data_IF_303536752600
#
_entry.id   IF_303536752600
#
_cell.length_a   1.000
_cell.length_b   1.000
_cell.length_c   1.000
_cell.angle_alpha   90.00
_cell.angle_beta   90.00
_cell.angle_gamma   90.00
#
_symmetry.space_group_name_H-M   'P 1'
#
loop_
_entity.id
_entity.type
_entity.pdbx_description
1 polymer ?
#
# COMPACT_ATOMS: atom_id res chain seq x y z
N UNK A 1 -14.50 -5.14 -61.70
CA UNK A 1 -15.63 -4.88 -60.81
C UNK A 1 -15.24 -5.86 -59.48
N UNK A 2 -14.68 -5.11 -58.57
CA UNK A 2 -14.42 -6.15 -57.34
C UNK A 2 -15.43 -5.76 -56.75
N UNK A 3 -16.28 -6.98 -56.02
CA UNK A 3 -17.65 -7.61 -55.84
C UNK A 3 -17.48 -6.74 -54.70
N UNK A 4 -18.61 -5.58 -54.47
CA UNK A 4 -18.78 -4.81 -53.53
C UNK A 4 -19.51 -5.21 -51.98
N UNK A 5 -20.07 -6.34 -52.55
CA UNK A 5 -21.16 -7.95 -51.62
C UNK A 5 -19.78 -8.17 -50.78
N UNK A 6 -18.39 -8.37 -51.33
CA UNK A 6 -17.56 -9.24 -50.59
C UNK A 6 -16.95 -8.63 -49.67
N UNK A 7 -16.61 -7.37 -49.84
CA UNK A 7 -16.10 -6.55 -48.86
C UNK A 7 -16.96 -6.15 -47.61
N UNK A 8 -18.18 -6.04 -47.98
CA UNK A 8 -19.07 -5.78 -46.78
C UNK A 8 -19.32 -6.86 -45.53
N UNK A 9 -18.80 -8.53 -46.27
CA UNK A 9 -19.32 -9.46 -44.92
C UNK A 9 -17.81 -9.77 -44.67
N UNK A 10 -16.80 -9.11 -45.48
CA UNK A 10 -15.79 -9.52 -44.77
C UNK A 10 -15.14 -8.43 -43.39
N UNK A 11 -16.12 -7.40 -43.50
CA UNK A 11 -15.88 -6.30 -42.57
C UNK A 11 -16.18 -6.47 -40.88
N UNK A 12 -17.34 -6.94 -40.75
CA UNK A 12 -17.81 -7.74 -39.23
C UNK A 12 -16.85 -8.51 -39.06
N UNK A 13 -16.71 -9.48 -40.22
CA UNK A 13 -15.47 -10.79 -39.51
C UNK A 13 -14.28 -9.97 -38.71
N UNK A 14 -13.45 -9.51 -39.62
CA UNK A 14 -12.17 -8.09 -39.47
C UNK A 14 -12.33 -7.73 -38.25
N UNK A 15 -13.38 -6.93 -38.13
CA UNK A 15 -13.75 -6.02 -36.69
C UNK A 15 -13.94 -7.26 -35.50
N UNK A 16 -14.58 -8.36 -35.57
CA UNK A 16 -14.98 -9.78 -34.77
C UNK A 16 -13.54 -9.81 -34.34
N UNK A 17 -12.36 -9.95 -35.41
CA UNK A 17 -11.20 -10.95 -35.11
C UNK A 17 -10.54 -9.73 -34.44
N UNK A 18 -10.76 -8.32 -34.87
CA UNK A 18 -9.68 -7.59 -33.89
C UNK A 18 -10.13 -7.29 -32.61
N UNK A 19 -11.59 -7.57 -32.34
CA UNK A 19 -12.31 -7.38 -30.85
C UNK A 19 -11.78 -8.63 -30.31
N UNK A 20 -11.76 -9.80 -31.10
CA UNK A 20 -11.32 -10.75 -30.08
C UNK A 20 -9.44 -10.98 -29.90
N UNK A 21 -8.90 -10.55 -30.57
CA UNK A 21 -7.69 -10.08 -30.57
C UNK A 21 -6.72 -8.53 -29.38
N UNK A 22 -7.94 -8.05 -29.26
CA UNK A 22 -7.58 -7.26 -28.04
C UNK A 22 -7.62 -8.34 -27.08
N UNK A 23 -6.12 -8.87 -26.62
CA UNK A 23 -5.95 -8.74 -25.58
C UNK A 23 -6.12 -8.03 -24.04
N UNK A 24 -6.80 -8.27 -23.23
CA UNK A 24 -6.69 -7.51 -22.21
C UNK A 24 -5.79 -7.64 -21.67
N UNK A 25 -4.61 -6.45 -21.38
CA UNK A 25 -3.01 -7.46 -20.62
C UNK A 25 -3.65 -7.15 -19.39
N UNK A 26 -4.47 -8.45 -18.90
CA UNK A 26 -4.16 -8.28 -17.23
C UNK A 26 -2.92 -8.79 -16.72
N UNK A 27 -2.41 -7.43 -15.85
CA UNK A 27 -1.36 -7.46 -15.40
C UNK A 27 -2.36 -7.52 -14.03
N UNK A 28 -1.07 -8.88 -13.31
CA UNK A 28 -1.59 -9.27 -11.63
C UNK A 28 -0.26 -9.04 -11.01
N UNK A 29 -0.40 -8.11 -9.72
CA UNK A 29 0.83 -8.25 -8.78
C UNK A 29 0.28 -8.34 -7.45
N UNK A 30 1.57 -8.37 -6.33
CA UNK A 30 1.58 -7.43 -4.96
C UNK A 30 2.16 -6.80 -5.22
N UNK A 31 1.68 -5.68 -4.41
CA UNK A 31 2.19 -4.28 -3.45
C UNK A 31 2.60 -5.19 -2.14
N UNK A 32 3.88 -5.31 -1.99
CA UNK A 32 4.63 -6.18 -0.31
C UNK A 32 5.06 -4.21 0.59
N UNK A 33 4.49 -4.38 1.38
CA UNK A 33 4.91 -3.61 2.53
C UNK A 33 5.62 -4.26 3.96
N UNK A 34 6.99 -4.08 4.33
CA UNK A 34 7.59 -4.69 5.51
C UNK A 34 8.03 -3.48 6.78
N UNK A 35 7.07 -4.01 7.50
CA UNK A 35 7.85 -2.47 8.51
C UNK A 35 8.90 -3.18 9.27
N UNK A 36 9.96 -2.28 9.44
CA UNK A 36 11.17 -2.25 10.08
C UNK A 36 11.59 -2.17 11.09
N UNK A 37 10.69 -1.02 11.73
CA UNK A 37 11.09 -0.79 12.95
C UNK A 37 10.02 0.42 13.08
N UNK A 38 9.47 0.71 14.78
CA UNK A 38 8.95 1.26 14.98
C UNK A 38 9.35 2.03 16.71
N UNK A 39 9.67 3.61 16.53
CA UNK A 39 10.22 3.82 17.52
C UNK A 39 8.91 5.02 18.10
N UNK A 40 8.55 5.09 19.19
CA UNK A 40 7.79 5.75 20.28
C UNK A 40 8.03 6.06 21.25
N UNK A 41 9.24 6.24 21.87
CA UNK A 41 9.99 6.94 22.98
C UNK A 41 9.00 7.23 23.67
N UNK A 42 8.19 8.32 24.12
CA UNK A 42 6.96 8.98 25.18
C UNK A 42 5.86 7.86 25.08
N UNK A 43 5.60 7.42 24.59
CA UNK A 43 4.74 6.59 24.28
C UNK A 43 3.26 7.45 24.28
N UNK A 44 2.74 8.39 23.47
CA UNK A 44 2.33 9.45 23.09
C UNK A 44 1.63 8.81 21.72
N UNK A 45 0.27 9.54 21.44
CA UNK A 45 -0.39 9.86 20.31
C UNK A 45 -0.05 11.02 19.50
N UNK A 46 -0.78 10.89 18.59
CA UNK A 46 -0.33 12.38 17.46
C UNK A 46 -1.11 13.88 17.97
N UNK A 47 -2.38 13.62 18.60
CA UNK A 47 -2.89 14.71 19.21
C UNK A 47 -2.33 14.75 20.98
N UNK A 48 -0.81 14.50 20.96
CA UNK A 48 -0.33 14.42 22.21
C UNK A 48 -0.63 14.45 23.34
N UNK A 49 -1.86 13.24 23.72
CA UNK A 49 -1.98 12.45 24.40
C UNK A 49 -1.53 11.44 24.89
N UNK A 50 -1.32 10.44 26.26
CA UNK A 50 -0.72 9.47 25.73
C UNK A 50 -1.53 8.04 25.48
N UNK A 51 -0.60 6.83 25.23
CA UNK A 51 -1.69 5.87 24.63
C UNK A 51 -2.44 5.20 25.57
N UNK A 52 -1.91 5.23 26.77
CA UNK A 52 -2.46 4.70 27.34
C UNK A 52 -2.64 5.52 29.39
N UNK A 53 -3.43 5.39 29.66
CA UNK A 53 -3.67 6.61 30.76
C UNK A 53 -3.46 8.05 31.12
N UNK A 54 -3.56 8.47 32.35
CA UNK A 54 -3.26 10.04 32.51
C UNK A 54 -1.67 10.30 32.22
N UNK A 55 -0.94 11.00 32.26
CA UNK A 55 0.23 11.43 32.63
C UNK A 55 0.75 11.70 34.10
N UNK A 56 1.81 11.10 34.19
CA UNK A 56 2.19 11.04 35.37
C UNK A 56 2.51 12.29 36.13
N UNK A 57 2.10 12.91 37.62
CA UNK A 57 1.59 13.92 37.85
C UNK A 57 3.16 14.39 38.58
N UNK A 58 4.18 13.55 38.66
CA UNK A 58 5.60 13.81 38.61
C UNK A 58 6.34 14.37 37.83
N UNK A 59 6.41 13.73 37.31
CA UNK A 59 7.32 13.56 35.75
C UNK A 59 7.00 14.52 34.37
N UNK A 60 5.73 14.43 34.29
CA UNK A 60 4.36 14.85 33.26
C UNK A 60 4.98 13.99 31.91
N UNK A 61 5.04 13.05 32.61
CA UNK A 61 5.64 11.27 31.12
C UNK A 61 4.63 10.54 31.46
N UNK A 62 4.05 10.01 29.93
CA UNK A 62 3.50 8.87 30.12
C UNK A 62 3.79 7.60 30.68
N UNK A 63 2.49 6.99 31.44
CA UNK A 63 2.77 6.32 32.21
C UNK A 63 3.67 4.83 31.74
N UNK A 64 3.88 3.84 32.74
CA UNK A 64 4.74 3.14 32.06
C UNK A 64 4.07 1.86 31.36
N UNK A 65 2.74 1.76 31.00
CA UNK A 65 1.72 0.37 29.70
C UNK A 65 2.65 1.36 28.82
N UNK A 66 2.47 0.56 27.91
CA UNK A 66 3.45 0.59 26.38
C UNK A 66 1.87 0.69 25.37
N UNK A 67 1.96 1.43 24.33
CA UNK A 67 1.00 1.45 23.54
C UNK A 67 0.95 -0.06 22.84
N UNK A 68 -0.07 -0.27 22.13
CA UNK A 68 -0.90 -1.71 21.32
C UNK A 68 -0.36 -1.21 20.00
N UNK A 69 0.55 -1.22 19.69
CA UNK A 69 0.78 -0.39 18.16
C UNK A 69 0.38 -1.98 16.87
N UNK A 70 0.07 -1.24 15.97
CA UNK A 70 -0.25 -2.24 14.73
C UNK A 70 -0.25 -0.79 13.27
N UNK A 71 -0.25 -1.67 12.55
CA UNK A 71 -0.62 -0.86 11.43
C UNK A 71 -1.08 -0.98 9.94
N UNK A 72 -1.96 0.33 9.57
CA UNK A 72 -2.68 0.24 8.84
C UNK A 72 -2.06 0.83 7.87
N UNK A 73 -2.22 0.52 6.34
CA UNK A 73 -1.95 0.83 5.02
C UNK A 73 -2.62 1.10 3.96
N UNK A 74 -2.95 1.94 3.26
CA UNK A 74 -3.84 2.26 2.09
C UNK A 74 -3.25 2.65 1.19
N UNK A 75 -3.27 2.54 0.06
CA UNK A 75 -2.73 2.45 -1.11
C UNK A 75 -3.81 2.88 -2.18
N UNK A 76 -3.73 4.24 -2.56
CA UNK A 76 -4.26 5.20 -3.79
C UNK A 76 -3.45 5.53 -4.85
N UNK A 77 -4.19 6.16 -5.97
CA UNK A 77 -3.46 6.83 -7.23
C UNK A 77 -2.62 8.43 -7.02
N UNK A 78 -2.01 8.18 -7.06
CA UNK A 78 -1.05 9.38 -7.23
C UNK A 78 -1.78 10.83 -7.45
N UNK A 79 -1.49 11.84 -6.97
CA UNK A 79 -2.28 13.21 -6.43
C UNK A 79 -1.57 14.12 -6.89
N UNK A 80 -0.90 15.30 -7.41
CA UNK A 80 -0.74 16.46 -7.20
C UNK A 80 -0.52 16.89 -5.96
N UNK A 81 -1.45 17.34 -4.94
CA UNK A 81 -1.88 17.56 -3.45
C UNK A 81 -2.36 16.24 -3.13
N UNK A 82 -1.54 16.04 -1.83
CA UNK A 82 -2.23 14.21 -1.35
C UNK A 82 -3.09 14.78 -0.03
N UNK A 83 -4.31 14.36 -0.55
CA UNK A 83 -5.57 14.30 -0.06
C UNK A 83 -4.97 13.11 1.30
N UNK A 84 -5.16 13.41 2.71
CA UNK A 84 -4.96 12.09 4.18
C UNK A 84 -6.40 11.19 4.31
N UNK A 85 -7.26 12.13 3.25
CA UNK A 85 -8.82 11.40 3.57
C UNK A 85 -9.11 10.77 2.32
N UNK A 86 -10.40 10.21 1.83
CA UNK A 86 -10.88 9.02 0.47
C UNK A 86 -10.82 7.92 1.12
N UNK A 87 -10.85 7.11 -0.62
CA UNK A 87 -10.97 5.96 -0.62
C UNK A 87 -9.46 5.20 -1.23
N UNK A 88 -9.03 3.98 -0.59
CA UNK A 88 -8.19 3.06 -0.62
C UNK A 88 -8.35 2.18 -2.64
N UNK A 89 -8.12 3.33 -3.36
CA UNK A 89 -8.30 2.88 -5.19
C UNK A 89 -7.66 1.81 -5.05
N UNK A 90 -6.25 1.67 -4.37
CA UNK A 90 -5.54 0.19 -4.80
C UNK A 90 -5.73 -0.97 -4.07
N UNK A 91 -6.19 -0.36 -2.61
CA UNK A 91 -6.34 -1.40 -1.80
C UNK A 91 -5.90 -1.32 -0.46
N UNK A 92 -6.52 -1.76 0.53
CA UNK A 92 -5.84 -1.72 2.22
C UNK A 92 -5.40 -2.40 2.75
N UNK A 93 -4.53 -3.01 3.86
CA UNK A 93 -4.40 -3.88 4.46
C UNK A 93 -3.89 -3.53 5.93
N UNK A 94 -3.71 -4.14 6.86
CA UNK A 94 -3.58 -3.91 8.36
C UNK A 94 -2.96 -5.03 8.80
N UNK A 95 -2.22 -4.90 9.90
CA UNK A 95 -1.18 -6.09 10.79
C UNK A 95 -2.18 -6.62 12.20
N UNK A 96 -2.23 -7.66 12.40
CA UNK A 96 -2.79 -7.62 13.93
C UNK A 96 -1.38 -6.44 14.89
N UNK A 97 -1.77 -6.15 15.97
CA UNK A 97 -0.79 -5.66 17.01
C UNK A 97 0.37 -6.27 16.96
N UNK A 98 1.73 -5.65 16.64
CA UNK A 98 2.85 -5.71 16.57
C UNK A 98 3.52 -6.04 17.87
N UNK A 99 3.24 -5.17 18.61
CA UNK A 99 4.40 -5.04 19.91
C UNK A 99 3.66 -3.82 20.56
N UNK A 100 5.00 -3.06 21.35
CA UNK A 100 4.68 -1.93 22.09
C UNK A 100 5.24 -0.48 21.34
N UNK A 101 5.86 0.48 22.31
CA UNK A 101 6.23 1.49 22.16
C UNK A 101 7.47 1.60 21.01
N UNK A 102 8.33 0.65 21.23
CA UNK A 102 9.66 0.81 19.98
C UNK A 102 9.63 -1.10 20.24
N UNK A 103 10.10 -1.22 18.74
CA UNK A 103 10.71 -2.85 18.94
C UNK A 103 11.23 -2.57 17.07
N UNK A 104 12.29 -3.70 16.83
CA UNK A 104 12.66 -3.75 15.34
C UNK A 104 12.89 -4.98 15.18
N UNK A 105 12.23 -5.24 13.70
CA UNK A 105 12.03 -6.94 13.20
C UNK A 105 13.54 -7.28 12.64
N UNK A 106 14.56 -6.47 12.15
CA UNK A 106 15.77 -6.43 11.78
C UNK A 106 16.53 -7.68 13.19
N UNK A 107 16.57 -7.55 14.30
CA UNK A 107 17.17 -8.09 15.05
C UNK A 107 16.57 -9.37 15.67
N UNK A 108 15.10 -9.61 14.70
CA UNK A 108 14.68 -11.11 15.09
C UNK A 108 14.79 -11.77 13.75
N UNK A 109 15.47 -11.54 12.76
CA UNK A 109 16.48 -12.68 11.33
C UNK A 109 16.61 -13.82 11.18
N UNK A 110 16.20 -14.19 13.26
CA UNK A 110 16.81 -15.96 13.17
C UNK A 110 15.65 -16.41 13.71
N UNK A 111 14.50 -15.95 13.45
CA UNK A 111 13.27 -16.67 13.71
C UNK A 111 12.25 -16.33 12.20
N UNK A 112 11.81 -17.35 11.80
CA UNK A 112 11.01 -17.17 10.54
C UNK A 112 9.62 -16.80 10.67
N UNK A 113 9.20 -17.17 11.79
CA UNK A 113 7.32 -16.21 11.98
C UNK A 113 7.93 -14.95 12.24
N UNK A 114 8.99 -14.18 12.40
CA UNK A 114 9.16 -12.69 12.74
C UNK A 114 9.52 -11.80 11.55
N UNK A 115 9.59 -12.62 10.13
CA UNK A 115 9.63 -12.19 9.18
C UNK A 115 8.38 -11.99 8.61
N UNK A 116 7.28 -12.74 8.73
CA UNK A 116 5.78 -12.45 7.95
C UNK A 116 5.40 -11.93 9.22
N UNK A 117 6.03 -11.27 10.32
CA UNK A 117 5.14 -10.53 11.15
C UNK A 117 5.59 -9.16 10.91
N UNK A 118 4.37 -8.05 10.84
CA UNK A 118 4.53 -6.46 9.85
C UNK A 118 4.72 -6.53 8.71
N UNK A 119 3.90 -7.89 8.05
CA UNK A 119 4.59 -7.61 6.03
C UNK A 119 2.79 -7.14 6.01
N UNK A 120 2.75 -6.22 4.82
CA UNK A 120 1.28 -6.74 4.34
C UNK A 120 1.82 -6.39 2.93
N UNK A 121 0.15 -7.41 2.58
CA UNK A 121 0.54 -7.69 0.66
C UNK A 121 -0.76 -7.19 0.67
N UNK A 122 -0.87 -6.36 -0.90
CA UNK A 122 -2.17 -6.07 -1.35
C UNK A 122 -1.87 -6.47 -2.75
N UNK A 123 -2.87 -7.34 -3.12
CA UNK A 123 -2.80 -7.60 -4.37
C UNK A 123 -3.78 -7.13 -5.35
N UNK A 124 -3.34 -6.61 -6.53
CA UNK A 124 -3.64 -5.93 -7.51
C UNK A 124 -3.94 -6.92 -8.48
N UNK A 125 -4.91 -6.48 -10.11
CA UNK A 125 -5.51 -6.93 -11.40
C UNK A 125 -5.26 -6.19 -12.15
N UNK A 126 -4.74 -4.91 -12.05
CA UNK A 126 -4.59 -4.06 -12.76
C UNK A 126 -3.17 -3.44 -13.02
N UNK A 127 -2.59 -2.90 -14.51
CA UNK A 127 -1.34 -2.46 -14.48
C UNK A 127 -1.03 -1.83 -14.03
N UNK A 128 0.65 -2.07 -12.93
CA UNK A 128 0.74 -1.16 -12.09
C UNK A 128 1.61 0.43 -13.02
N UNK A 129 0.80 1.19 -12.05
CA UNK A 129 1.32 2.35 -12.58
C UNK A 129 2.45 2.74 -11.75
N UNK A 130 3.31 2.89 -12.80
CA UNK A 130 5.08 3.48 -12.15
C UNK A 130 5.05 5.19 -12.98
N UNK A 131 4.45 5.50 -11.96
CA UNK A 131 5.11 7.21 -11.67
C UNK A 131 6.89 7.12 -11.96
N UNK A 132 7.63 7.42 -12.89
CA UNK A 132 8.87 7.34 -13.01
C UNK A 132 8.84 8.88 -12.39
N UNK A 133 9.32 8.80 -10.86
CA UNK A 133 10.28 10.23 -10.53
C UNK A 133 11.10 10.87 -10.80
N UNK A 134 11.36 11.43 -12.29
CA UNK A 134 12.57 11.85 -12.67
C UNK A 134 13.10 12.52 -11.79
N UNK A 135 13.75 12.74 -10.64
CA UNK A 135 14.90 14.00 -10.25
C UNK A 135 15.91 14.15 -11.03
N UNK A 136 16.28 15.07 -12.18
CA UNK A 136 17.82 15.55 -12.05
C UNK A 136 17.87 16.62 -11.11
N UNK A 137 18.91 16.22 -10.74
CA UNK A 137 19.40 17.79 -10.32
C UNK A 137 19.49 18.68 -11.26
N UNK A 138 18.51 19.56 -10.93
CA UNK A 138 19.40 21.11 -12.11
C UNK A 138 20.95 21.39 -11.39
N UNK A 139 21.84 21.38 -11.89
CA UNK A 139 22.74 21.98 -12.11
C UNK A 139 22.39 23.65 -12.49
#
# INVERSE_FOLDING_TARGET
MWNRTRIRNCLPIVFLLLTLWTKVSLSTGYFELQLISVENVNGELADGECCDGPRSPQDLRCTRDECDTYLRVCLKEYQMEVATTGACTFGAGSTPVLGGNTFSFKAAKNNAKSDEAGKIVIPFQFAWVVSELLLTPLF
#
